data_IF_953901168187
#
_entry.id   IF_953901168187
#
_cell.length_a   1.000
_cell.length_b   1.000
_cell.length_c   1.000
_cell.angle_alpha   90.00
_cell.angle_beta   90.00
_cell.angle_gamma   90.00
#
_symmetry.space_group_name_H-M   'P 1'
#
loop_
_entity.id
_entity.type
_entity.pdbx_description
1 polymer ?
#
# COMPACT_ATOMS: atom_id res chain seq x y z
N UNK A 1 38.24 45.97 28.38
CA UNK A 1 37.42 46.39 27.74
C UNK A 1 37.36 46.19 26.12
N UNK A 2 37.02 44.88 25.92
CA UNK A 2 37.21 44.31 24.29
C UNK A 2 36.34 43.22 24.60
N UNK A 3 35.52 42.69 25.29
CA UNK A 3 35.28 41.52 25.17
C UNK A 3 33.86 41.36 24.88
N UNK A 4 33.04 42.56 25.28
CA UNK A 4 31.95 42.86 24.92
C UNK A 4 31.02 42.95 22.99
N UNK A 5 32.50 43.29 22.61
CA UNK A 5 32.07 43.59 20.81
C UNK A 5 32.19 42.18 20.37
N UNK A 6 32.00 40.87 20.52
CA UNK A 6 32.16 39.30 20.43
C UNK A 6 30.55 39.28 20.19
N UNK A 7 29.71 39.56 19.30
CA UNK A 7 28.67 39.34 19.15
C UNK A 7 28.14 38.33 18.76
N UNK A 8 29.01 36.86 18.05
CA UNK A 8 29.16 35.81 17.75
C UNK A 8 29.34 34.89 19.55
N UNK A 9 29.54 35.76 20.99
CA UNK A 9 29.26 35.06 21.68
C UNK A 9 28.53 35.20 22.45
N UNK A 10 27.30 35.93 21.97
CA UNK A 10 26.16 36.30 22.81
C UNK A 10 25.09 34.93 23.06
N UNK A 11 24.18 35.10 24.15
CA UNK A 11 23.21 33.57 24.68
C UNK A 11 22.88 33.77 23.54
N UNK A 12 21.90 34.86 23.40
CA UNK A 12 20.91 34.79 21.72
C UNK A 12 21.64 34.16 20.88
N UNK A 13 23.18 34.49 20.03
CA UNK A 13 23.55 33.79 18.96
C UNK A 13 23.80 32.52 19.32
N UNK A 14 24.26 31.58 20.22
CA UNK A 14 24.88 30.22 20.81
C UNK A 14 23.37 29.67 20.62
N UNK A 15 22.16 30.25 21.55
CA UNK A 15 20.63 29.83 21.04
C UNK A 15 20.46 29.58 19.93
N UNK A 16 20.53 30.18 18.88
CA UNK A 16 20.19 30.69 17.44
C UNK A 16 21.29 29.33 16.86
N UNK A 17 22.54 29.22 16.97
CA UNK A 17 23.11 28.53 16.50
C UNK A 17 22.92 27.36 17.27
N UNK A 18 22.65 26.61 18.21
CA UNK A 18 22.41 25.93 18.85
C UNK A 18 20.94 24.80 18.25
N UNK A 19 19.68 25.91 17.79
CA UNK A 19 18.64 25.85 17.31
C UNK A 19 19.02 24.83 15.88
N UNK A 20 19.77 25.89 15.06
CA UNK A 20 20.00 25.64 14.07
C UNK A 20 20.89 24.34 13.40
N UNK A 21 21.74 23.66 14.68
CA UNK A 21 22.68 22.48 14.51
C UNK A 21 21.21 21.47 14.79
N UNK A 22 20.48 22.01 15.75
CA UNK A 22 19.33 20.81 16.28
C UNK A 22 18.71 20.42 14.90
N UNK A 23 18.57 21.60 14.19
CA UNK A 23 17.11 21.55 13.04
C UNK A 23 18.02 20.78 12.10
N UNK A 24 19.46 21.02 11.91
CA UNK A 24 20.25 20.01 11.06
C UNK A 24 20.16 18.46 11.55
N UNK A 25 20.79 18.01 12.32
CA UNK A 25 20.97 17.05 12.64
C UNK A 25 19.48 16.25 12.83
N UNK A 26 18.33 16.85 13.10
CA UNK A 26 17.20 16.15 13.05
C UNK A 26 16.98 16.20 11.71
N UNK A 27 16.95 16.56 10.57
CA UNK A 27 16.57 16.74 8.88
C UNK A 27 17.63 15.33 8.49
N UNK A 28 18.51 15.36 9.04
CA UNK A 28 19.87 14.27 8.57
C UNK A 28 19.11 13.00 9.29
N UNK A 29 18.72 12.61 10.38
CA UNK A 29 18.18 11.52 11.09
C UNK A 29 16.85 11.19 10.36
N UNK A 30 16.22 12.40 9.69
CA UNK A 30 14.77 12.63 8.98
C UNK A 30 14.83 11.31 7.54
N UNK A 31 15.78 12.18 7.13
CA UNK A 31 16.09 12.08 5.36
C UNK A 31 16.86 10.50 5.30
N UNK A 32 18.26 9.98 6.35
CA UNK A 32 17.94 8.73 6.87
C UNK A 32 16.71 7.90 6.62
N UNK A 33 15.69 7.98 7.68
CA UNK A 33 15.01 7.28 7.84
C UNK A 33 13.72 6.96 6.85
N UNK A 34 13.89 8.28 5.99
CA UNK A 34 12.76 8.22 4.60
C UNK A 34 14.08 7.49 3.53
N UNK A 35 15.26 7.87 3.22
CA UNK A 35 15.87 6.66 2.33
C UNK A 35 15.52 5.36 2.67
N UNK A 36 16.00 4.62 3.80
CA UNK A 36 15.24 3.18 4.39
C UNK A 36 13.74 2.90 4.23
N UNK A 37 12.74 3.80 4.15
CA UNK A 37 11.41 3.66 4.23
C UNK A 37 11.54 3.41 2.93
N UNK A 38 11.66 4.09 1.81
CA UNK A 38 11.87 4.37 -0.05
C UNK A 38 12.27 2.84 -0.18
N UNK A 39 13.42 2.33 0.37
CA UNK A 39 14.32 1.32 -0.20
C UNK A 39 13.47 0.06 0.15
N UNK A 40 12.69 -0.01 1.60
CA UNK A 40 11.78 -1.16 2.36
C UNK A 40 10.88 -1.11 0.87
N UNK A 41 9.82 -0.28 1.07
CA UNK A 41 8.83 0.29 0.30
C UNK A 41 8.77 -0.51 -1.42
N UNK A 42 10.26 0.25 -1.98
CA UNK A 42 10.29 -0.72 -3.10
C UNK A 42 10.59 -1.46 -3.67
N UNK A 43 11.30 -2.61 -2.82
CA UNK A 43 11.27 -3.82 -2.24
C UNK A 43 10.31 -4.82 -2.11
N UNK A 44 9.32 -4.24 -1.15
CA UNK A 44 7.91 -5.13 -0.84
C UNK A 44 8.51 -5.50 0.46
N UNK A 45 9.98 -4.69 1.36
CA UNK A 45 10.28 -5.59 2.63
C UNK A 45 9.52 -5.58 3.50
N UNK A 46 9.87 -6.41 4.93
CA UNK A 46 9.07 -6.29 5.88
C UNK A 46 10.10 -5.56 6.54
N UNK A 47 9.71 -4.07 7.38
CA UNK A 47 10.32 -2.98 8.48
C UNK A 47 10.74 -3.80 9.61
N UNK A 48 10.37 -4.38 10.24
CA UNK A 48 10.42 -5.26 11.92
C UNK A 48 10.95 -5.94 11.87
N UNK A 49 11.91 -6.15 12.60
CA UNK A 49 12.27 -7.90 13.28
C UNK A 49 11.06 -8.47 14.43
N UNK A 50 11.95 -9.60 14.84
CA UNK A 50 10.48 -10.20 16.04
C UNK A 50 11.39 -9.83 17.12
N UNK A 51 12.71 -9.75 17.76
CA UNK A 51 13.31 -8.88 18.78
C UNK A 51 13.82 -7.51 18.14
N UNK A 52 13.15 -6.23 18.58
CA UNK A 52 14.71 -5.00 18.06
C UNK A 52 14.99 -4.71 19.41
N UNK A 53 15.12 -5.15 20.39
CA UNK A 53 16.12 -5.48 21.60
C UNK A 53 17.32 -5.26 21.28
N UNK A 54 18.12 -4.42 22.35
CA UNK A 54 19.47 -4.10 22.04
C UNK A 54 20.55 -5.10 22.09
N UNK A 55 19.92 -6.54 22.07
CA UNK A 55 20.89 -7.94 22.53
C UNK A 55 20.25 -8.86 21.50
N UNK A 56 19.71 -8.63 20.61
CA UNK A 56 19.04 -8.84 19.18
C UNK A 56 20.01 -9.25 18.17
N UNK A 57 20.32 -10.46 17.86
CA UNK A 57 21.13 -10.70 16.29
C UNK A 57 20.63 -10.41 15.56
N UNK A 58 19.80 -9.48 15.50
CA UNK A 58 18.76 -9.42 14.54
C UNK A 58 17.25 -8.36 14.45
N UNK A 59 17.84 -7.37 14.62
CA UNK A 59 17.17 -6.15 14.74
C UNK A 59 15.92 -5.60 13.81
N UNK A 60 15.57 -6.17 12.68
CA UNK A 60 14.73 -6.13 11.70
C UNK A 60 15.27 -5.05 10.66
N UNK A 61 14.66 -5.09 9.28
CA UNK A 61 15.98 -4.94 7.95
C UNK A 61 15.71 -3.10 8.36
N UNK A 62 14.50 -2.34 8.98
CA UNK A 62 14.60 -1.07 8.74
C UNK A 62 15.43 -0.55 9.67
N UNK A 63 16.13 -1.41 10.76
CA UNK A 63 17.39 -0.93 11.89
C UNK A 63 18.53 -0.75 11.46
N UNK A 64 18.24 -2.56 10.50
CA UNK A 64 19.79 -2.59 10.04
C UNK A 64 20.20 -2.23 8.51
N UNK A 65 19.45 -1.55 7.82
CA UNK A 65 19.56 -0.56 6.91
C UNK A 65 19.87 0.82 7.57
N UNK A 66 19.39 1.46 8.48
CA UNK A 66 19.20 2.28 8.69
C UNK A 66 21.01 2.66 9.70
N UNK A 67 21.41 1.58 10.33
CA UNK A 67 22.81 1.38 10.77
C UNK A 67 23.74 1.21 9.67
N UNK A 68 23.33 0.60 8.48
CA UNK A 68 24.49 0.80 7.09
C UNK A 68 24.12 1.92 6.25
N UNK A 69 23.38 2.82 6.39
CA UNK A 69 23.00 4.01 5.72
C UNK A 69 23.98 4.80 6.70
N UNK A 70 23.85 4.86 7.58
CA UNK A 70 25.14 5.41 8.91
C UNK A 70 26.35 5.03 8.29
N UNK A 71 26.86 4.16 8.22
CA UNK A 71 28.29 3.49 7.97
C UNK A 71 28.86 4.24 6.42
N UNK A 72 27.79 4.18 5.55
CA UNK A 72 28.43 4.82 4.47
C UNK A 72 27.86 6.26 4.29
N UNK A 73 27.65 7.07 5.18
CA UNK A 73 27.14 8.28 5.46
C UNK A 73 27.37 9.29 6.79
N UNK A 74 28.98 9.62 6.70
CA UNK A 74 29.95 10.05 8.30
C UNK A 74 28.88 11.55 8.99
N UNK A 75 28.05 12.46 8.54
CA UNK A 75 27.36 13.11 9.24
C UNK A 75 25.94 12.15 9.58
N UNK A 76 25.56 11.11 8.83
CA UNK A 76 23.98 10.33 9.39
C UNK A 76 25.00 9.71 10.64
N UNK A 77 25.69 9.15 10.61
CA UNK A 77 26.13 7.99 11.44
C UNK A 77 26.59 8.86 12.95
N UNK A 78 26.84 9.66 13.28
CA UNK A 78 27.13 10.91 14.51
C UNK A 78 25.62 11.15 14.90
N UNK A 79 24.54 11.35 14.14
CA UNK A 79 23.60 11.38 14.59
C UNK A 79 22.25 10.58 14.63
N UNK A 80 22.49 9.47 14.43
CA UNK A 80 21.07 8.53 14.38
C UNK A 80 21.24 7.28 15.38
N UNK A 81 20.21 6.32 15.01
CA UNK A 81 20.80 5.21 16.38
C UNK A 81 20.98 5.68 18.13
N UNK A 82 21.92 5.19 18.48
CA UNK A 82 22.43 5.08 19.29
C UNK A 82 23.30 6.83 20.03
N UNK A 83 23.87 7.20 19.22
CA UNK A 83 23.71 8.77 18.88
C UNK A 83 23.03 9.72 18.57
N UNK A 84 21.08 9.35 18.56
CA UNK A 84 20.63 10.42 18.45
C UNK A 84 19.66 10.74 20.06
N UNK A 85 19.15 11.84 20.31
CA UNK A 85 18.50 11.87 21.60
C UNK A 85 17.21 10.74 21.42
N UNK A 86 16.64 10.02 22.69
CA UNK A 86 15.90 8.99 23.23
C UNK A 86 14.60 9.83 22.52
N UNK A 87 14.42 10.92 22.81
CA UNK A 87 13.04 11.26 21.83
C UNK A 87 12.90 11.99 20.65
N UNK A 88 14.40 11.57 19.94
CA UNK A 88 14.33 11.73 18.47
C UNK A 88 15.11 10.73 17.27
N UNK A 89 14.90 9.88 17.99
CA UNK A 89 15.61 8.77 17.32
C UNK A 89 15.16 8.34 15.66
N UNK A 90 14.09 8.40 15.52
CA UNK A 90 13.22 8.01 14.26
C UNK A 90 12.96 6.24 13.81
N UNK A 91 12.87 5.82 15.06
CA UNK A 91 12.88 4.02 15.02
C UNK A 91 11.43 3.79 15.54
N UNK A 92 10.44 4.74 15.92
CA UNK A 92 9.06 4.46 16.89
C UNK A 92 8.25 3.97 15.39
N UNK A 93 7.65 3.41 15.52
CA UNK A 93 6.24 2.48 15.10
C UNK A 93 5.58 3.28 14.19
N UNK A 94 5.60 4.66 14.99
CA UNK A 94 4.15 5.67 14.70
C UNK A 94 4.90 5.97 13.36
N UNK A 95 6.15 6.99 13.94
CA UNK A 95 6.92 7.51 13.42
C UNK A 95 7.19 6.73 11.53
N UNK A 96 7.10 5.60 11.89
CA UNK A 96 7.52 4.90 10.33
C UNK A 96 6.67 4.80 9.85
N UNK A 97 5.21 4.96 10.40
CA UNK A 97 3.83 4.67 9.73
C UNK A 97 3.72 6.11 9.04
N UNK A 98 3.59 7.32 9.68
CA UNK A 98 3.92 8.37 9.40
C UNK A 98 4.89 8.87 7.98
N UNK A 99 6.11 8.57 8.30
CA UNK A 99 6.63 8.53 6.79
C UNK A 99 5.88 7.66 5.87
N UNK A 100 5.69 6.17 6.13
CA UNK A 100 4.98 5.47 4.85
C UNK A 100 3.64 6.32 4.51
N UNK A 101 2.83 6.88 4.68
CA UNK A 101 1.47 7.40 4.59
C UNK A 101 1.98 8.94 4.12
N UNK A 102 3.10 9.75 4.25
CA UNK A 102 3.74 10.37 3.55
C UNK A 102 4.41 10.00 2.10
N UNK A 103 4.83 9.05 2.15
CA UNK A 103 5.63 8.10 0.81
C UNK A 103 3.99 7.88 -0.02
N UNK A 104 3.23 7.53 0.59
CA UNK A 104 1.74 6.97 -0.19
C UNK A 104 1.14 7.99 -0.98
N UNK A 105 1.02 9.41 -0.12
CA UNK A 105 0.38 10.58 -0.25
C UNK A 105 1.72 10.84 -1.83
N UNK A 106 2.51 11.35 -1.60
CA UNK A 106 3.55 12.14 -2.72
C UNK A 106 3.02 10.78 -3.62
N UNK A 107 3.44 9.16 -3.90
CA UNK A 107 2.72 8.52 -4.41
C UNK A 107 1.58 8.82 -5.85
N UNK A 108 0.79 8.71 -4.89
CA UNK A 108 -0.62 8.53 -4.87
C UNK A 108 -0.57 9.83 -5.78
N UNK A 109 -0.45 11.25 -5.26
CA UNK A 109 0.07 12.68 -6.48
C UNK A 109 0.84 12.60 -7.78
N UNK A 110 1.90 11.53 -7.78
CA UNK A 110 2.25 11.43 -8.73
C UNK A 110 1.62 10.60 -10.04
N UNK A 111 0.66 9.44 -9.51
CA UNK A 111 0.08 8.97 -10.39
C UNK A 111 -1.02 9.53 -10.80
N UNK A 112 -2.03 10.45 -10.00
CA UNK A 112 -2.71 11.89 -10.63
C UNK A 112 -1.96 12.64 -11.35
N UNK A 113 -1.10 12.90 -11.13
CA UNK A 113 -0.50 13.76 -12.09
C UNK A 113 -0.33 13.31 -13.19
N UNK A 114 0.27 12.19 -13.87
CA UNK A 114 0.53 11.28 -14.80
C UNK A 114 -0.62 11.17 -15.55
N UNK A 115 -1.98 11.04 -14.76
CA UNK A 115 -3.61 11.15 -15.89
C UNK A 115 -3.25 12.11 -16.04
N UNK A 116 -3.50 13.29 -15.41
CA UNK A 116 -3.38 14.49 -16.21
C UNK A 116 -4.85 14.93 -16.10
N UNK A 117 -6.13 14.35 -15.59
CA UNK A 117 -7.36 14.31 -15.48
C UNK A 117 -7.72 13.81 -16.57
N UNK A 118 -7.28 12.95 -17.82
CA UNK A 118 -7.50 12.14 -18.95
C UNK A 118 -8.55 11.32 -18.31
N UNK A 119 -8.93 9.92 -19.65
CA UNK A 119 -10.07 8.71 -19.21
C UNK A 119 -9.12 8.06 -18.34
N UNK A 120 -10.13 7.52 -17.95
CA UNK A 120 -9.37 6.18 -17.15
C UNK A 120 -10.67 5.16 -16.60
N UNK A 121 -9.52 3.27 -16.62
CA UNK A 121 -10.70 2.53 -16.33
C UNK A 121 -10.17 2.34 -14.65
N UNK A 122 -10.79 1.15 -14.02
CA UNK A 122 -11.10 0.81 -13.10
C UNK A 122 -10.76 -0.83 -13.04
N UNK A 123 -10.22 -0.88 -12.21
CA UNK A 123 -9.72 -2.40 -11.74
C UNK A 123 -9.99 -3.04 -10.31
N UNK A 124 -10.87 -3.42 -10.35
CA UNK A 124 -11.19 -4.30 -8.47
C UNK A 124 -11.01 -5.33 -8.64
N UNK A 125 -10.56 -5.95 -7.22
CA UNK A 125 -11.28 -7.23 -7.21
C UNK A 125 -11.52 -6.85 -5.57
N UNK A 126 -12.03 -8.21 -5.11
CA UNK A 126 -12.30 -7.92 -3.51
C UNK A 126 -11.69 -9.54 -2.92
N UNK A 127 -11.14 -8.98 -1.63
CA UNK A 127 -10.20 -10.41 -0.93
C UNK A 127 -10.51 -10.77 0.39
N UNK A 128 -10.43 -11.67 1.51
CA UNK A 128 -10.74 -11.34 2.67
C UNK A 128 -9.58 -11.20 3.57
N UNK A 129 -9.30 -10.43 4.35
CA UNK A 129 -7.77 -10.89 5.28
C UNK A 129 -7.98 -11.84 5.81
N UNK A 130 -7.05 -11.93 6.95
CA UNK A 130 -7.03 -12.94 8.32
C UNK A 130 -7.96 -12.74 8.78
N UNK A 131 -8.64 -11.64 9.32
CA UNK A 131 -9.71 -11.35 10.22
C UNK A 131 -10.62 -12.27 9.36
N UNK A 132 -10.98 -12.01 8.00
CA UNK A 132 -12.11 -12.04 8.00
C UNK A 132 -12.74 -10.98 7.38
N UNK A 133 -12.29 -10.13 7.51
CA UNK A 133 -12.76 -8.85 6.89
C UNK A 133 -12.61 -8.63 5.78
N UNK A 134 -13.28 -8.14 4.77
CA UNK A 134 -13.54 -8.01 2.71
C UNK A 134 -12.59 -6.61 3.10
N UNK A 135 -12.15 -6.99 2.03
CA UNK A 135 -11.15 -5.58 1.49
C UNK A 135 -10.98 -5.67 -0.27
N UNK A 136 -11.37 -4.42 -0.76
CA UNK A 136 -11.46 -3.93 -2.29
C UNK A 136 -9.82 -3.68 -2.86
N UNK A 137 -9.24 -3.97 -3.51
CA UNK A 137 -7.96 -3.33 -4.27
C UNK A 137 -8.77 -2.99 -5.57
N UNK A 138 -8.12 -1.48 -5.64
CA UNK A 138 -8.53 -0.59 -7.11
C UNK A 138 -6.94 -0.27 -7.28
N UNK A 139 -7.28 -0.54 -8.88
CA UNK A 139 -6.06 0.01 -9.39
C UNK A 139 -6.76 1.24 -10.64
N UNK A 140 -6.24 1.99 -11.22
CA UNK A 140 -6.34 2.82 -12.03
C UNK A 140 -5.70 2.66 -13.48
N UNK A 141 -6.47 2.33 -14.44
CA UNK A 141 -5.91 1.64 -16.08
C UNK A 141 -6.28 2.93 -16.86
N UNK A 142 -4.69 3.62 -17.04
CA UNK A 142 -4.84 5.13 -18.13
C UNK A 142 -3.92 4.92 -19.08
N UNK A 143 -3.54 5.96 -20.58
CA UNK A 143 -2.82 5.82 -21.00
C UNK A 143 -2.30 7.21 -20.92
N UNK A 144 -1.07 7.45 -20.34
CA UNK A 144 0.08 8.55 -19.92
C UNK A 144 -0.13 9.76 -21.19
N UNK A 145 0.54 10.85 -20.82
CA UNK A 145 1.24 11.67 -22.09
C UNK A 145 1.80 11.30 -23.27
N UNK A 146 2.51 10.65 -23.07
CA UNK A 146 3.66 9.59 -23.86
C UNK A 146 2.64 8.20 -24.92
N UNK A 147 2.02 8.47 -24.78
CA UNK A 147 0.81 7.04 -25.44
C UNK A 147 0.85 5.61 -25.02
N UNK A 148 1.52 5.35 -23.34
CA UNK A 148 1.92 4.12 -22.56
C UNK A 148 0.51 3.78 -22.18
N UNK A 149 0.45 2.39 -21.81
CA UNK A 149 -0.91 2.04 -21.05
C UNK A 149 -0.19 2.07 -19.88
N UNK A 150 -0.69 2.62 -18.77
CA UNK A 150 0.25 2.16 -16.80
C UNK A 150 -1.25 2.06 -16.63
N UNK A 151 -0.74 0.70 -15.63
CA UNK A 151 -1.70 0.51 -14.76
C UNK A 151 -1.36 0.74 -13.16
N UNK A 152 -1.39 1.38 -12.62
CA UNK A 152 -1.14 1.95 -11.02
C UNK A 152 -2.33 1.41 -9.88
N UNK A 153 -1.77 1.16 -8.92
CA UNK A 153 -2.56 1.00 -8.04
C UNK A 153 -2.96 2.02 -7.14
N UNK A 154 -3.98 2.14 -6.79
CA UNK A 154 -4.20 3.30 -5.99
C UNK A 154 -4.76 3.33 -4.51
N UNK A 155 -5.11 1.69 -4.19
CA UNK A 155 -5.38 1.82 -2.97
C UNK A 155 -5.81 0.18 -2.52
N UNK A 156 -6.23 0.09 -1.09
CA UNK A 156 -6.93 -0.90 -0.79
C UNK A 156 -8.21 -0.18 0.54
N UNK A 157 -8.78 -0.78 0.60
CA UNK A 157 -10.19 -0.43 1.46
C UNK A 157 -11.01 -1.53 2.11
N UNK A 158 -10.90 -1.32 3.57
CA UNK A 158 -11.72 -2.31 4.17
C UNK A 158 -13.48 -2.23 3.53
N UNK A 159 -14.11 -3.07 3.30
CA UNK A 159 -15.52 -2.82 3.03
C UNK A 159 -16.51 -3.59 4.05
N UNK A 160 -17.38 -2.72 4.67
CA UNK A 160 -18.32 -3.39 5.72
C UNK A 160 -19.12 -4.71 4.64
N UNK A 161 -19.14 -5.04 3.56
CA UNK A 161 -20.39 -5.97 3.19
C UNK A 161 -19.52 -6.16 1.82
N UNK A 162 -19.74 -7.08 0.70
CA UNK A 162 -19.90 -7.21 -0.56
C UNK A 162 -20.58 -6.92 -1.36
N UNK A 163 -22.19 -6.39 -0.77
CA UNK A 163 -23.48 -6.02 -1.92
C UNK A 163 -22.32 -4.71 -2.61
N UNK A 164 -22.90 -4.75 -3.80
CA UNK A 164 -22.52 -3.66 -5.02
C UNK A 164 -23.14 -2.52 -4.57
N UNK A 165 -24.06 -2.23 -3.66
CA UNK A 165 -23.96 -0.85 -3.24
C UNK A 165 -22.88 -0.23 -2.43
N UNK A 166 -22.76 -1.10 -1.49
CA UNK A 166 -21.23 -1.03 -0.62
C UNK A 166 -20.39 -0.59 -1.39
N UNK A 167 -19.73 -1.42 -2.35
CA UNK A 167 -18.65 -1.60 -2.82
C UNK A 167 -18.76 -0.45 -3.87
N UNK A 168 -19.55 0.08 -4.75
CA UNK A 168 -20.31 1.09 -5.54
C UNK A 168 -19.69 2.94 -4.39
N UNK A 169 -20.39 2.63 -3.52
CA UNK A 169 -20.04 3.73 -2.34
C UNK A 169 -18.72 3.80 -2.19
N UNK A 170 -17.68 3.11 -1.78
CA UNK A 170 -16.47 2.70 -1.46
C UNK A 170 -15.76 3.21 -2.59
N UNK A 171 -15.77 2.68 -3.87
CA UNK A 171 -15.01 3.10 -5.32
C UNK A 171 -15.10 4.71 -5.28
N UNK A 172 -16.40 5.09 -5.74
CA UNK A 172 -16.62 6.45 -5.27
C UNK A 172 -16.59 7.31 -4.47
N UNK A 173 -16.22 7.08 -2.85
CA UNK A 173 -15.68 7.78 -2.11
C UNK A 173 -13.81 7.88 -2.41
N UNK A 174 -13.40 6.62 -2.96
CA UNK A 174 -12.05 6.58 -3.50
C UNK A 174 -11.71 7.36 -4.60
N UNK A 175 -12.41 7.33 -5.48
CA UNK A 175 -12.15 8.51 -6.40
C UNK A 175 -12.43 9.47 -6.24
N UNK A 176 -13.44 10.32 -5.09
CA UNK A 176 -13.58 11.49 -5.19
C UNK A 176 -12.30 12.12 -4.17
N UNK A 177 -12.08 11.29 -2.95
CA UNK A 177 -10.75 11.60 -2.17
C UNK A 177 -9.50 11.61 -3.30
N UNK A 178 -9.31 11.31 -4.26
CA UNK A 178 -8.44 11.53 -5.20
C UNK A 178 -8.69 12.81 -6.50
N UNK A 179 -10.20 13.25 -6.04
CA UNK A 179 -10.44 14.10 -7.37
C UNK A 179 -10.43 13.45 -8.32
N UNK A 180 -10.79 12.27 -8.93
CA UNK A 180 -11.17 11.77 -9.95
C UNK A 180 -12.74 11.60 -10.27
N UNK A 181 -12.77 12.31 -11.74
CA UNK A 181 -14.28 12.71 -11.93
C UNK A 181 -14.95 11.05 -12.29
N UNK A 182 -15.89 10.76 -12.51
CA UNK A 182 -16.93 9.78 -13.19
C UNK A 182 -17.11 9.87 -14.18
N UNK A 183 -17.09 10.93 -14.69
CA UNK A 183 -17.39 11.55 -15.95
C UNK A 183 -16.56 10.93 -17.25
N UNK A 184 -15.30 10.98 -16.64
CA UNK A 184 -13.87 10.54 -17.01
C UNK A 184 -13.71 8.72 -17.22
N UNK A 185 -14.33 8.42 -16.58
CA UNK A 185 -14.61 6.58 -16.13
C UNK A 185 -15.04 6.06 -17.67
N UNK A 186 -13.77 5.50 -18.03
CA UNK A 186 -14.25 4.87 -19.17
C UNK A 186 -14.25 3.31 -19.42
N UNK A 187 -13.87 2.50 -18.22
CA UNK A 187 -13.50 0.64 -18.21
C UNK A 187 -14.05 1.00 -16.98
N UNK A 188 -14.24 -0.43 -16.47
CA UNK A 188 -14.43 -1.09 -15.19
C UNK A 188 -14.66 -2.44 -15.58
N UNK A 189 -13.46 -2.96 -14.89
CA UNK A 189 -12.57 -4.55 -14.70
C UNK A 189 -13.20 -4.98 -13.76
N UNK A 190 -13.75 -6.56 -13.27
CA UNK A 190 -13.81 -7.14 -12.25
C UNK A 190 -14.63 -8.22 -12.41
N UNK A 191 -14.44 -9.31 -11.83
CA UNK A 191 -14.99 -10.52 -11.80
C UNK A 191 -16.28 -11.00 -12.01
N UNK A 192 -16.74 -12.14 -12.05
CA UNK A 192 -18.01 -12.37 -12.38
C UNK A 192 -18.87 -12.74 -11.45
N UNK A 193 -18.84 -12.41 -10.24
CA UNK A 193 -19.66 -12.46 -8.96
C UNK A 193 -21.15 -11.86 -8.99
N UNK A 194 -21.88 -12.34 -8.65
CA UNK A 194 -23.41 -12.08 -8.64
C UNK A 194 -23.38 -10.51 -8.28
N UNK A 195 -23.15 -10.47 -7.13
CA UNK A 195 -23.01 -8.80 -6.87
C UNK A 195 -22.31 -8.01 -7.92
N UNK A 196 -21.04 -8.34 -8.76
CA UNK A 196 -20.42 -7.42 -9.44
C UNK A 196 -20.84 -7.42 -10.98
N UNK A 197 -21.49 -8.54 -11.68
CA UNK A 197 -22.13 -8.62 -12.85
C UNK A 197 -23.66 -9.33 -12.99
N UNK A 198 -24.19 -9.34 -11.71
CA UNK A 198 -26.12 -10.08 -12.06
C UNK A 198 -26.57 -8.81 -12.46
N UNK A 199 -27.96 -9.58 -12.88
CA UNK A 199 -28.62 -8.63 -14.00
C UNK A 199 -29.20 -7.32 -13.48
N UNK A 200 -29.34 -6.91 -11.98
CA UNK A 200 -30.06 -6.43 -11.08
C UNK A 200 -29.19 -5.71 -10.21
N UNK A 201 -28.96 -4.77 -9.91
CA UNK A 201 -28.81 -4.20 -8.58
C UNK A 201 -27.21 -4.63 -8.54
N UNK A 202 -26.20 -5.09 -9.14
CA UNK A 202 -24.87 -5.33 -9.61
C UNK A 202 -23.95 -4.11 -9.54
N UNK A 203 -23.14 -3.90 -9.17
CA UNK A 203 -21.82 -3.15 -9.27
C UNK A 203 -22.12 -2.76 -10.74
N UNK A 204 -21.75 -3.40 -11.80
CA UNK A 204 -21.72 -3.21 -13.30
C UNK A 204 -22.79 -2.39 -13.37
N UNK A 205 -24.37 -2.55 -13.33
CA UNK A 205 -25.72 -2.00 -13.31
C UNK A 205 -25.16 -0.87 -13.17
N UNK A 206 -25.12 -0.84 -11.69
CA UNK A 206 -24.69 0.67 -10.86
C UNK A 206 -23.90 1.69 -11.54
N UNK A 207 -22.68 1.35 -11.90
CA UNK A 207 -21.38 2.43 -12.43
C UNK A 207 -21.72 2.55 -13.58
N UNK A 208 -22.81 1.52 -14.61
CA UNK A 208 -23.26 2.35 -16.00
C UNK A 208 -24.24 3.06 -15.87
N UNK A 209 -25.27 2.88 -14.48
CA UNK A 209 -26.13 4.23 -14.44
C UNK A 209 -25.75 5.85 -14.60
N UNK A 210 -24.48 5.63 -13.32
CA UNK A 210 -24.27 6.76 -13.73
C UNK A 210 -22.89 7.44 -14.73
N UNK A 211 -22.03 6.57 -14.94
CA UNK A 211 -20.98 6.50 -16.25
C UNK A 211 -21.48 5.79 -17.37
N UNK A 212 -22.29 5.76 -18.16
CA UNK A 212 -22.74 5.10 -19.19
C UNK A 212 -21.79 4.47 -20.39
N UNK A 213 -20.37 5.53 -20.71
CA UNK A 213 -19.32 5.03 -20.92
C UNK A 213 -18.17 4.26 -20.49
N UNK A 214 -18.80 3.81 -19.09
CA UNK A 214 -17.25 3.01 -18.47
C UNK A 214 -17.89 1.10 -19.12
N UNK A 215 -17.24 1.12 -20.01
CA UNK A 215 -17.30 -0.36 -20.24
C UNK A 215 -16.78 -1.50 -19.44
N UNK A 216 -17.94 -2.34 -19.10
CA UNK A 216 -17.86 -3.42 -18.26
C UNK A 216 -16.50 -4.94 -18.86
N UNK A 217 -15.45 -5.36 -18.28
CA UNK A 217 -14.77 -5.99 -18.75
C UNK A 217 -14.70 -7.64 -17.76
N UNK A 218 -15.20 -8.26 -18.19
CA UNK A 218 -15.08 -9.61 -17.39
C UNK A 218 -13.47 -9.78 -17.14
N UNK A 219 -13.25 -10.60 -16.02
CA UNK A 219 -11.94 -10.99 -15.84
C UNK A 219 -11.73 -12.30 -16.32
N UNK A 220 -10.85 -11.88 -17.30
CA UNK A 220 -9.74 -13.74 -17.97
C UNK A 220 -10.00 -14.58 -17.41
N UNK A 221 -8.89 -14.28 -16.80
CA UNK A 221 -8.71 -15.43 -15.24
C UNK A 221 -9.35 -15.80 -14.56
N UNK A 222 -10.50 -15.55 -14.00
CA UNK A 222 -11.62 -16.06 -13.66
C UNK A 222 -12.58 -16.41 -14.82
N UNK A 223 -12.94 -16.17 -16.12
CA UNK A 223 -13.31 -16.82 -17.14
C UNK A 223 -12.71 -18.32 -17.26
N UNK A 224 -11.37 -18.62 -17.50
CA UNK A 224 -10.42 -19.43 -17.69
C UNK A 224 -10.39 -20.08 -16.50
N UNK A 225 -10.47 -20.14 -15.48
CA UNK A 225 -10.61 -20.98 -14.09
C UNK A 225 -11.89 -21.63 -14.10
N UNK A 226 -13.10 -20.65 -14.12
CA UNK A 226 -14.87 -21.61 -14.35
C UNK A 226 -14.76 -22.40 -15.61
N UNK A 227 -14.07 -21.66 -16.92
CA UNK A 227 -13.80 -23.30 -18.08
C UNK A 227 -13.48 -24.19 -17.44
N UNK A 228 -12.30 -24.23 -17.16
CA UNK A 228 -11.24 -25.58 -16.46
C UNK A 228 -12.00 -26.32 -15.26
N UNK A 229 -12.81 -25.38 -14.49
CA UNK A 229 -13.16 -26.27 -13.45
C UNK A 229 -14.67 -26.65 -13.82
N UNK A 230 -14.81 -26.35 -14.84
CA UNK A 230 -16.14 -26.76 -15.76
C UNK A 230 -16.24 -27.75 -17.04
N UNK A 231 -14.60 -28.30 -17.36
CA UNK A 231 -14.19 -28.85 -18.01
C UNK A 231 -13.73 -30.61 -17.39
N UNK A 232 -13.07 -30.15 -16.38
CA UNK A 232 -12.65 -30.87 -15.04
C UNK A 232 -13.69 -31.95 -14.12
N UNK A 233 -14.91 -31.29 -14.21
CA UNK A 233 -15.76 -31.49 -13.76
C UNK A 233 -16.46 -32.99 -14.13
N UNK A 234 -16.75 -33.01 -16.19
CA UNK A 234 -16.77 -33.71 -16.67
C UNK A 234 -15.85 -35.03 -17.30
N UNK A 235 -15.10 -34.98 -16.72
CA UNK A 235 -13.76 -36.19 -17.08
C UNK A 235 -13.66 -36.70 -15.54
N UNK A 236 -14.38 -38.01 -15.46
CA UNK A 236 -14.23 -38.73 -14.47
C UNK A 236 -13.21 -38.92 -13.90
N UNK A 237 -11.85 -38.92 -14.40
CA UNK A 237 -10.43 -39.43 -13.36
C UNK A 237 -10.42 -38.29 -12.46
N UNK A 238 -10.40 -37.19 -13.64
CA UNK A 238 -10.11 -35.50 -13.01
C UNK A 238 -11.33 -35.80 -11.89
N UNK A 239 -12.16 -35.99 -11.72
CA UNK A 239 -13.22 -35.72 -11.08
C UNK A 239 -13.43 -36.23 -10.17
N UNK A 240 -12.86 -37.54 -9.85
CA UNK A 240 -12.48 -38.56 -8.94
C UNK A 240 -11.26 -37.95 -8.37
N UNK A 241 -10.23 -37.79 -8.84
CA UNK A 241 -8.84 -37.37 -8.25
C UNK A 241 -8.93 -35.79 -7.14
N UNK A 242 -10.30 -34.88 -8.19
CA UNK A 242 -10.23 -33.65 -6.94
C UNK A 242 -11.04 -33.80 -5.94
N UNK A 243 -12.04 -35.53 -6.02
CA UNK A 243 -12.77 -35.59 -4.88
C UNK A 243 -12.30 -36.16 -3.77
N UNK A 244 -11.00 -36.91 -4.05
CA UNK A 244 -10.64 -37.68 -2.77
C UNK A 244 -9.36 -36.57 -2.38
N UNK A 245 -8.87 -36.09 -3.13
CA UNK A 245 -7.82 -34.85 -2.20
C UNK A 245 -8.32 -34.02 -1.77
N UNK A 246 -9.89 -33.46 -2.09
CA UNK A 246 -11.04 -33.00 -1.62
C UNK A 246 -11.19 -33.32 0.02
N UNK A 247 -12.00 -34.60 0.54
CA UNK A 247 -11.83 -35.68 1.56
C UNK A 247 -10.53 -35.35 2.36
N UNK A 248 -9.14 -35.76 2.03
CA UNK A 248 -8.49 -35.94 2.50
C UNK A 248 -8.46 -34.63 2.98
N UNK A 249 -8.50 -33.29 2.23
CA UNK A 249 -7.86 -32.19 3.33
C UNK A 249 -9.13 -31.84 4.14
N UNK A 250 -10.10 -32.08 4.04
CA UNK A 250 -11.59 -32.14 4.84
C UNK A 250 -10.99 -32.89 6.13
N UNK A 251 -10.46 -34.00 6.27
CA UNK A 251 -10.20 -34.53 7.48
C UNK A 251 -8.70 -34.25 7.68
N UNK A 252 -7.96 -33.42 7.57
CA UNK A 252 -6.61 -32.79 7.90
C UNK A 252 -6.68 -31.40 8.65
N UNK A 253 -7.64 -30.33 7.53
CA UNK A 253 -8.58 -29.57 7.88
C UNK A 253 -9.43 -29.66 9.13
N UNK A 254 -10.05 -30.34 9.34
CA UNK A 254 -11.11 -30.51 10.79
C UNK A 254 -9.99 -31.34 12.07
N UNK A 255 -8.39 -31.37 11.48
CA UNK A 255 -7.86 -31.91 12.64
C UNK A 255 -7.33 -30.56 13.14
N UNK A 256 -8.01 -30.82 14.59
CA UNK A 256 -7.43 -29.79 15.66
C UNK A 256 -6.36 -28.75 15.86
N UNK A 257 -5.56 -29.16 15.09
CA UNK A 257 -3.49 -28.49 14.92
C UNK A 257 -3.82 -27.49 13.16
N UNK A 258 -4.97 -27.26 12.93
CA UNK A 258 -4.63 -25.87 11.74
C UNK A 258 -5.33 -24.74 11.86
N UNK A 259 -6.21 -24.28 13.40
CA UNK A 259 -6.77 -23.77 13.51
C UNK A 259 -6.08 -21.89 13.82
N UNK A 260 -4.70 -22.09 14.45
CA UNK A 260 -4.22 -20.89 14.32
C UNK A 260 -2.92 -20.34 13.88
#
# INVERSE_FOLDING_TARGET
MLDFANQRQSIQSSLHKQSEKIKSDYRIRLNASIDVVRFLLRNGLSFRGHDESEDSDYKGLFLELLKFHGVNHPDAEKVILQHAPKNDMMICSTIQKEIVDACTKETTKAIIKDLDGDYFGILVDESKDISHKEQMALVLRYVNKNGELIESFLGIVHVGDTSARSLQKVIYSLLLDHSLCLSRLRGQGYDGASNMQGEKNCLKSLILQDAPSAYYIHCFAHQLQLTLVALSKKHPDVKNFFYVVTNVLNIIGTSFKHRD
#
